data_IF_220053229434
#
_entry.id   IF_220053229434
#
_cell.length_a   1.000
_cell.length_b   1.000
_cell.length_c   1.000
_cell.angle_alpha   90.00
_cell.angle_beta   90.00
_cell.angle_gamma   90.00
#
_symmetry.space_group_name_H-M   'P 1'
#
loop_
_entity.id
_entity.type
_entity.pdbx_description
1 polymer ?
#
# COMPACT_ATOMS: atom_id res chain seq x y z
N UNK A 1 -12.91 6.97 2.40
CA UNK A 1 -11.71 7.47 2.64
C UNK A 1 -11.16 8.25 1.49
N UNK A 2 -10.77 10.01 2.12
CA UNK A 2 -10.17 10.87 0.71
C UNK A 2 -8.59 10.58 1.14
N UNK A 3 -7.99 9.48 0.45
CA UNK A 3 -7.16 8.96 0.16
C UNK A 3 -5.96 10.21 -0.33
N UNK A 4 -6.21 10.77 -1.18
CA UNK A 4 -5.60 12.12 -1.99
C UNK A 4 -5.07 13.35 -0.99
N UNK A 5 -5.61 13.12 0.20
CA UNK A 5 -5.59 14.04 1.60
C UNK A 5 -4.86 14.17 1.87
N UNK A 6 -3.68 15.67 1.66
CA UNK A 6 -2.55 16.24 1.82
C UNK A 6 -2.07 15.60 3.36
N UNK A 7 -2.86 15.35 4.21
CA UNK A 7 -2.54 14.68 5.72
C UNK A 7 -2.18 13.66 5.92
N UNK A 8 -2.60 12.51 4.77
CA UNK A 8 -1.89 11.28 4.44
C UNK A 8 -0.51 11.42 3.85
N UNK A 9 -0.36 11.87 2.57
CA UNK A 9 0.40 12.38 2.00
C UNK A 9 2.15 12.60 2.50
N UNK A 10 1.50 13.66 3.16
CA UNK A 10 2.15 14.22 4.69
C UNK A 10 3.08 12.89 5.18
N UNK A 11 1.93 11.93 6.03
CA UNK A 11 2.04 11.20 6.94
C UNK A 11 3.39 10.10 6.60
N UNK A 12 2.96 9.72 5.03
CA UNK A 12 3.76 8.82 4.15
C UNK A 12 4.81 9.37 4.19
N UNK A 13 5.28 10.78 3.75
CA UNK A 13 6.47 11.29 3.84
C UNK A 13 7.33 11.64 5.05
N UNK A 14 6.74 11.68 5.98
CA UNK A 14 7.11 11.46 7.13
C UNK A 14 7.50 10.28 7.82
N UNK A 15 6.47 8.77 7.99
CA UNK A 15 6.72 7.40 7.67
C UNK A 15 7.78 7.30 6.86
N UNK A 16 8.68 7.66 5.52
CA UNK A 16 9.60 7.18 4.21
C UNK A 16 10.87 7.67 5.39
N UNK A 17 10.78 9.00 5.68
CA UNK A 17 11.82 9.79 6.60
C UNK A 17 11.92 9.03 7.40
N UNK A 18 11.57 8.66 8.36
CA UNK A 18 11.84 7.83 9.24
C UNK A 18 12.31 6.56 9.59
N UNK A 19 11.58 5.56 7.94
CA UNK A 19 11.61 4.37 7.77
C UNK A 19 13.23 4.28 7.28
N UNK A 20 13.34 5.01 6.55
CA UNK A 20 14.90 5.14 5.54
C UNK A 20 16.25 5.18 6.60
N UNK A 21 15.92 5.85 7.51
CA UNK A 21 17.38 5.90 8.07
C UNK A 21 17.58 3.94 8.96
N UNK A 22 16.74 3.21 8.66
CA UNK A 22 17.12 2.17 9.79
C UNK A 22 17.70 0.89 8.34
N UNK A 23 17.42 1.24 7.45
CA UNK A 23 18.02 -0.09 6.20
C UNK A 23 17.91 0.87 4.49
N UNK A 24 19.20 0.40 3.81
CA UNK A 24 18.82 0.91 2.22
C UNK A 24 17.69 -0.20 1.54
N UNK A 25 16.38 0.02 1.63
CA UNK A 25 15.57 -0.60 1.41
C UNK A 25 14.81 0.15 -0.53
N UNK A 26 15.67 0.70 -0.76
CA UNK A 26 15.29 1.27 -2.09
C UNK A 26 14.75 -0.40 -2.98
N UNK A 27 14.33 -1.22 -2.53
CA UNK A 27 14.23 -2.45 -3.52
C UNK A 27 12.71 -2.73 -2.76
N UNK A 28 12.36 -2.44 -1.43
CA UNK A 28 11.33 -2.82 -0.70
C UNK A 28 9.93 -1.72 -0.43
N UNK A 29 9.15 -2.17 -0.53
CA UNK A 29 7.78 -0.90 -0.41
C UNK A 29 7.45 -1.78 1.16
N UNK A 30 7.39 -0.65 1.96
CA UNK A 30 6.30 -1.33 3.37
C UNK A 30 4.79 -0.77 3.50
N UNK A 31 3.88 -1.24 3.61
CA UNK A 31 2.48 -0.98 3.94
C UNK A 31 1.90 -1.25 5.10
N UNK A 32 1.84 -0.31 5.58
CA UNK A 32 0.86 -0.24 6.89
C UNK A 32 -0.59 -0.22 6.39
N UNK A 33 -1.48 -1.34 7.02
CA UNK A 33 -3.12 -0.55 6.69
C UNK A 33 -3.54 -1.62 7.96
N UNK A 34 -4.54 -0.79 9.22
CA UNK A 34 -5.38 -1.38 10.07
C UNK A 34 -6.75 -1.20 9.39
N UNK A 35 -7.40 -2.06 9.56
CA UNK A 35 -9.59 -1.98 9.27
C UNK A 35 -9.63 -1.93 10.67
N UNK A 36 -10.33 -0.53 10.91
CA UNK A 36 -11.30 -0.68 11.99
C UNK A 36 -12.83 -0.88 11.99
N UNK A 37 -13.28 -1.75 12.09
CA UNK A 37 -14.94 -1.99 11.90
C UNK A 37 -15.34 -1.72 12.53
N UNK A 38 -15.62 -1.33 13.85
CA UNK A 38 -16.09 -0.87 14.85
C UNK A 38 -16.47 1.18 14.46
N UNK A 39 -15.47 1.41 14.03
CA UNK A 39 -15.43 2.71 13.72
C UNK A 39 -15.74 3.40 11.84
N UNK A 40 -15.86 1.86 11.04
CA UNK A 40 -15.83 2.19 9.65
C UNK A 40 -14.56 3.35 9.34
N UNK A 41 -13.48 2.64 9.57
CA UNK A 41 -12.16 3.53 9.40
C UNK A 41 -11.43 2.47 9.36
N UNK A 42 -10.73 3.46 8.08
CA UNK A 42 -9.08 2.41 7.70
C UNK A 42 -7.86 3.22 7.83
N UNK A 43 -6.95 2.73 8.09
CA UNK A 43 -6.31 3.68 8.86
C UNK A 43 -4.53 3.27 7.33
N UNK A 44 -4.21 3.80 6.91
CA UNK A 44 -2.96 3.27 6.07
C UNK A 44 -1.68 4.27 6.48
N UNK A 45 -0.22 3.51 6.16
CA UNK A 45 0.50 4.27 5.73
C UNK A 45 1.66 3.27 4.61
N UNK A 46 2.06 4.46 3.95
CA UNK A 46 3.22 3.53 2.98
C UNK A 46 4.67 4.26 3.07
N UNK A 47 5.61 3.46 2.40
CA UNK A 47 6.67 4.33 2.11
C UNK A 47 6.35 4.77 0.56
N UNK A 48 5.67 4.26 0.18
CA UNK A 48 5.36 4.65 -1.30
C UNK A 48 3.61 4.94 -1.46
N UNK A 49 3.88 6.23 -1.10
CA UNK A 49 2.35 7.12 -1.37
C UNK A 49 1.33 6.84 -2.71
N UNK A 50 1.90 6.43 -3.51
CA UNK A 50 1.23 6.27 -4.71
C UNK A 50 0.71 5.18 -4.76
N UNK A 51 1.45 4.45 -4.41
CA UNK A 51 0.93 2.60 -4.27
C UNK A 51 -0.70 2.93 -3.00
N UNK A 52 -0.82 3.77 -2.11
CA UNK A 52 -1.87 3.88 -1.53
C UNK A 52 -2.83 4.33 -2.28
N UNK A 53 -2.18 5.38 -3.61
CA UNK A 53 -3.48 5.82 -4.65
C UNK A 53 -4.10 4.84 -5.13
N UNK A 54 -3.01 4.05 -5.94
CA UNK A 54 -3.32 2.76 -6.82
C UNK A 54 -4.52 2.03 -5.70
N UNK A 55 -4.11 1.69 -5.11
CA UNK A 55 -5.15 0.55 -3.99
C UNK A 55 -5.98 1.21 -3.95
N UNK A 56 -6.54 2.28 -3.72
CA UNK A 56 -7.81 2.73 -3.65
C UNK A 56 -8.27 3.18 -4.98
N UNK A 57 -7.53 3.52 -5.99
CA UNK A 57 -8.18 3.86 -7.59
C UNK A 57 -8.74 2.82 -8.13
N UNK A 58 -8.03 1.64 -8.13
CA UNK A 58 -7.78 0.60 -8.73
C UNK A 58 -8.35 -0.15 -8.15
N UNK A 59 -9.51 0.20 -6.52
CA UNK A 59 -10.33 -1.07 -5.94
C UNK A 59 -9.78 -2.59 -5.68
N UNK A 60 -8.07 -1.98 -5.79
CA UNK A 60 -7.64 -3.20 -4.93
C UNK A 60 -8.17 -3.18 -3.28
N UNK A 61 -8.25 -2.52 -2.95
CA UNK A 61 -8.75 -1.97 -1.52
C UNK A 61 -9.85 -3.56 -1.23
N UNK A 62 -11.27 -3.43 -2.07
CA UNK A 62 -11.87 -3.98 -1.71
C UNK A 62 -11.53 -5.74 -2.27
N UNK A 63 -10.20 -6.20 -2.99
CA UNK A 63 -9.72 -7.37 -2.79
C UNK A 63 -8.72 -7.71 -1.81
N UNK A 64 -8.79 -7.07 -0.42
CA UNK A 64 -8.20 -6.84 0.62
C UNK A 64 -7.93 -8.85 1.27
N UNK A 65 -8.88 -9.82 0.96
CA UNK A 65 -8.97 -11.47 1.10
C UNK A 65 -7.68 -11.84 0.36
N UNK A 66 -7.41 -11.07 -0.83
CA UNK A 66 -6.18 -12.00 -1.78
C UNK A 66 -5.03 -12.02 -1.42
N UNK A 67 -5.03 -10.26 -0.81
CA UNK A 67 -3.60 -9.85 -0.17
C UNK A 67 -3.39 -10.22 1.44
N UNK A 68 -4.50 -10.61 2.32
CA UNK A 68 -4.38 -10.34 3.66
C UNK A 68 -4.03 -12.82 3.70
N UNK A 69 -3.39 -12.92 2.85
CA UNK A 69 -3.34 -14.22 3.38
C UNK A 69 -2.12 -14.53 4.55
N UNK A 70 -2.45 -15.65 5.37
CA UNK A 70 -1.46 -15.70 6.94
C UNK A 70 0.31 -16.08 5.62
N UNK A 71 1.06 -15.45 5.86
CA UNK A 71 2.66 -16.20 5.67
C UNK A 71 3.06 -15.13 4.49
N UNK A 72 3.89 -15.85 3.74
CA UNK A 72 4.81 -14.60 2.15
C UNK A 72 4.33 -15.10 1.38
N UNK A 73 3.79 -14.53 0.71
CA UNK A 73 2.82 -14.60 -0.88
C UNK A 73 3.40 -14.19 -1.85
N UNK A 74 3.88 -14.73 -3.01
CA UNK A 74 4.58 -14.33 -4.20
C UNK A 74 3.62 -13.68 -5.19
N UNK A 75 4.61 -12.11 -5.77
CA UNK A 75 3.45 -11.59 -6.58
C UNK A 75 2.54 -12.48 -7.66
N UNK A 76 3.22 -13.69 -7.97
CA UNK A 76 2.88 -14.86 -8.48
C UNK A 76 1.50 -15.56 -8.83
N UNK A 77 1.54 -15.26 -7.25
CA UNK A 77 0.55 -16.68 -6.63
C UNK A 77 -1.05 -15.04 -6.69
N UNK A 78 -1.14 -13.79 -7.15
CA UNK A 78 -2.06 -12.98 -7.16
C UNK A 78 -2.93 -13.32 -8.37
N UNK A 79 -4.39 -12.81 -8.67
CA UNK A 79 -4.73 -12.95 -9.77
C UNK A 79 -4.52 -12.01 -10.88
N UNK A 80 -4.87 -12.22 -11.85
CA UNK A 80 -4.49 -11.15 -13.29
C UNK A 80 -5.12 -10.14 -12.71
N UNK A 81 -6.25 -9.95 -12.24
CA UNK A 81 -6.66 -8.58 -11.20
C UNK A 81 -5.48 -7.85 -10.77
N UNK A 82 -4.61 -8.56 -10.13
CA UNK A 82 -3.67 -7.37 -9.00
C UNK A 82 -2.02 -7.55 -9.78
N UNK A 83 -2.11 -8.44 -10.85
CA UNK A 83 -0.99 -8.67 -11.40
C UNK A 83 -0.96 -7.46 -12.51
N UNK A 84 -1.97 -7.22 -13.14
CA UNK A 84 -1.94 -6.47 -14.27
C UNK A 84 -1.94 -4.40 -13.22
N UNK A 85 -2.04 -4.68 -11.82
CA UNK A 85 -2.22 -3.35 -11.55
C UNK A 85 -1.15 -3.25 -10.87
N UNK A 86 0.07 -4.46 -10.95
CA UNK A 86 1.61 -4.28 -10.33
C UNK A 86 2.15 -3.83 -11.07
N UNK A 87 1.64 -3.70 -12.86
CA UNK A 87 2.78 -2.95 -13.56
C UNK A 87 3.23 -1.52 -13.13
N UNK A 88 1.70 -0.44 -12.65
CA UNK A 88 1.85 0.59 -12.98
C UNK A 88 2.85 1.12 -11.68
N UNK A 89 2.73 0.39 -10.76
CA UNK A 89 3.53 0.23 -9.43
C UNK A 89 5.17 0.37 -10.20
N UNK A 90 5.51 -0.74 -10.78
CA UNK A 90 6.96 -0.69 -11.39
C UNK A 90 7.68 -0.24 -11.97
N UNK A 91 6.92 0.77 -13.07
CA UNK A 91 6.70 2.18 -13.98
C UNK A 91 6.96 3.24 -13.71
N UNK A 92 7.22 3.36 -12.06
CA UNK A 92 7.08 4.71 -11.23
C UNK A 92 8.16 4.97 -10.13
N UNK A 93 9.08 3.77 -10.28
CA UNK A 93 10.51 3.59 -9.76
C UNK A 93 11.50 3.29 -10.61
#
# INVERSE_FOLDING_TARGET
MDVENKSLESSCTEFNRKFLNYFDWNEVDVNYSRIDLSNNMVKTLSNHYEWVLICWDDDLDKKVKERLVSGVQYWDNYSDFFKKHYLKVIRVK
#
